data_IF_003637021914
#
_entry.id   IF_003637021914
#
_cell.length_a   1.000
_cell.length_b   1.000
_cell.length_c   1.000
_cell.angle_alpha   90.00
_cell.angle_beta   90.00
_cell.angle_gamma   90.00
#
_symmetry.space_group_name_H-M   'P 1'
#
loop_
_entity.id
_entity.type
_entity.pdbx_description
1 polymer ?
#
# COMPACT_ATOMS: atom_id res chain seq x y z
N UNK A 1 1.41 -19.67 16.64
CA UNK A 1 0.02 -18.51 16.82
C UNK A 1 -1.24 -19.52 16.48
N UNK A 2 -1.54 -19.61 15.62
CA UNK A 2 -3.16 -20.62 15.62
C UNK A 2 -2.84 -21.34 16.64
N UNK A 3 -2.27 -22.64 17.25
CA UNK A 3 -2.28 -23.52 18.34
C UNK A 3 -2.54 -22.79 19.44
N UNK A 4 -2.34 -21.42 19.85
CA UNK A 4 -2.70 -20.63 20.79
C UNK A 4 -3.79 -19.75 20.39
N UNK A 5 -4.42 -19.90 19.53
CA UNK A 5 -5.35 -19.04 19.30
C UNK A 5 -5.17 -17.69 18.84
N UNK A 6 -4.07 -16.98 18.77
CA UNK A 6 -3.58 -15.86 18.40
C UNK A 6 -3.97 -15.80 16.78
N UNK A 7 -4.46 -14.46 16.30
CA UNK A 7 -5.06 -14.55 14.78
C UNK A 7 -3.46 -12.90 14.82
N UNK A 8 -3.19 -13.05 13.42
CA UNK A 8 -2.34 -12.08 13.21
C UNK A 8 -1.88 -11.84 11.56
N UNK A 9 -1.99 -10.29 11.24
CA UNK A 9 -2.48 -9.52 9.97
C UNK A 9 -1.59 -8.73 9.97
N UNK A 10 -0.62 -8.23 8.66
CA UNK A 10 -0.14 -7.61 8.04
C UNK A 10 -0.66 -6.42 7.40
N UNK A 11 -1.03 -5.67 7.89
CA UNK A 11 -1.77 -4.59 7.15
C UNK A 11 -0.75 -3.75 6.17
N UNK A 12 -1.11 -3.59 4.91
CA UNK A 12 0.23 -2.83 3.68
C UNK A 12 -1.01 -2.28 3.13
N UNK A 13 -1.16 -1.07 3.45
CA UNK A 13 -1.83 0.35 2.69
C UNK A 13 -0.89 0.74 1.89
N UNK A 14 -1.76 1.86 0.51
CA UNK A 14 -0.99 2.98 -0.11
C UNK A 14 -0.76 4.41 0.45
N UNK A 15 -1.09 5.07 0.02
CA UNK A 15 -1.06 6.45 0.61
C UNK A 15 -2.26 6.49 1.15
N UNK A 16 -2.36 7.13 2.35
CA UNK A 16 -3.16 6.97 3.71
C UNK A 16 -3.49 8.54 3.67
N UNK A 17 -4.53 9.37 3.78
CA UNK A 17 -5.08 10.46 4.72
C UNK A 17 -4.97 10.35 5.75
N UNK A 18 -4.07 11.48 6.23
CA UNK A 18 -3.94 11.38 7.16
C UNK A 18 -3.08 12.78 7.91
N UNK A 19 -3.04 13.37 9.34
CA UNK A 19 -2.07 14.70 9.63
C UNK A 19 -1.16 14.25 9.22
N UNK A 20 -0.44 12.99 9.41
CA UNK A 20 0.96 12.54 8.54
C UNK A 20 1.45 13.04 7.05
N UNK A 21 0.79 13.25 6.45
CA UNK A 21 0.43 13.15 5.32
C UNK A 21 0.29 14.75 5.01
N UNK A 22 0.54 15.52 5.80
CA UNK A 22 0.37 17.05 5.72
C UNK A 22 1.46 17.21 6.38
N UNK A 23 2.09 17.31 7.47
CA UNK A 23 3.44 17.44 8.30
C UNK A 23 4.36 17.33 7.57
N UNK A 24 4.45 15.69 6.41
CA UNK A 24 5.46 15.18 5.56
C UNK A 24 5.19 15.65 4.22
N UNK A 25 4.56 16.40 4.30
CA UNK A 25 4.47 17.27 2.91
C UNK A 25 4.10 16.21 1.70
N UNK A 26 2.99 16.01 2.14
CA UNK A 26 2.67 14.83 0.97
C UNK A 26 1.72 15.32 0.02
N UNK A 27 0.77 16.39 0.65
CA UNK A 27 -0.53 17.05 0.07
C UNK A 27 -0.27 17.61 -1.20
N UNK A 28 0.47 17.50 -1.44
CA UNK A 28 1.42 18.71 -2.77
C UNK A 28 1.22 17.32 -4.19
N UNK A 29 1.89 16.54 -3.99
CA UNK A 29 1.92 15.21 -4.62
C UNK A 29 0.68 15.09 -5.71
N UNK A 30 0.60 15.26 -6.41
CA UNK A 30 -0.83 14.86 -7.64
C UNK A 30 -1.16 13.33 -7.35
N UNK A 31 0.06 12.57 -7.40
CA UNK A 31 -0.42 11.13 -7.39
C UNK A 31 -1.22 10.68 -5.66
N UNK A 32 -0.80 11.11 -5.09
CA UNK A 32 -1.32 11.21 -3.59
C UNK A 32 -2.87 12.02 -3.59
N UNK A 33 -3.14 13.15 -3.70
CA UNK A 33 -4.72 13.80 -4.47
C UNK A 33 -5.28 12.36 -5.24
N UNK A 34 -4.82 12.19 -5.85
CA UNK A 34 -5.35 10.94 -6.66
C UNK A 34 -5.58 9.54 -6.42
N UNK A 35 -4.99 9.05 -5.49
CA UNK A 35 -5.01 7.81 -4.97
C UNK A 35 -4.49 7.48 -3.33
N UNK A 36 -4.68 8.36 -2.96
CA UNK A 36 -4.87 8.04 -0.93
C UNK A 36 -6.11 7.94 -0.72
N UNK A 37 -6.08 6.63 -0.18
CA UNK A 37 -7.66 6.07 0.79
C UNK A 37 -7.76 7.02 2.12
N UNK A 38 -8.76 7.37 2.60
CA UNK A 38 -9.56 7.13 3.57
C UNK A 38 -8.56 6.68 4.75
N UNK A 39 -8.30 7.14 5.71
CA UNK A 39 -7.52 6.46 7.06
C UNK A 39 -8.85 5.23 7.43
N UNK A 40 -10.39 5.71 7.42
CA UNK A 40 -11.41 5.08 7.98
C UNK A 40 -11.31 3.65 7.00
N UNK A 41 -11.23 3.84 5.47
CA UNK A 41 -10.85 2.48 4.69
C UNK A 41 -9.93 1.63 4.74
N UNK A 42 -9.14 2.44 5.31
CA UNK A 42 -7.42 1.29 5.62
C UNK A 42 -8.23 0.74 6.88
N UNK A 43 -8.45 1.16 7.67
CA UNK A 43 -8.77 0.51 9.20
C UNK A 43 -9.99 -0.71 9.02
N UNK A 44 -10.94 -0.55 8.35
CA UNK A 44 -11.94 -1.29 7.91
C UNK A 44 -11.48 -2.35 7.37
N UNK A 45 -10.47 -2.46 6.16
CA UNK A 45 -9.57 -3.23 6.18
C UNK A 45 -9.03 -4.21 6.87
N UNK A 46 -8.47 -3.09 7.86
CA UNK A 46 -7.53 -4.32 8.40
C UNK A 46 -8.34 -4.83 9.97
N UNK A 47 -9.06 -4.47 10.09
CA UNK A 47 -9.95 -5.54 10.93
C UNK A 47 -11.08 -6.06 10.21
N UNK A 48 -11.35 -6.63 8.96
CA UNK A 48 -12.02 -7.30 8.18
C UNK A 48 -10.86 -8.29 8.08
N UNK A 49 -9.37 -8.08 7.74
CA UNK A 49 -8.11 -8.97 7.20
C UNK A 49 -8.01 -9.68 8.71
N UNK A 50 -8.17 -9.16 10.02
CA UNK A 50 -8.41 -10.03 11.42
C UNK A 50 -8.99 -10.70 11.97
N UNK A 51 -10.44 -10.69 11.27
CA UNK A 51 -12.11 -11.16 11.64
C UNK A 51 -11.57 -12.40 10.83
N UNK A 52 -11.13 -12.27 9.33
CA UNK A 52 -11.27 -13.29 8.49
C UNK A 52 -9.86 -14.42 8.67
N UNK A 53 -8.51 -14.06 9.16
CA UNK A 53 -7.74 -14.21 9.34
C UNK A 53 -6.50 -14.65 8.43
N UNK A 54 -6.44 -13.28 7.46
CA UNK A 54 -6.17 -13.02 6.64
C UNK A 54 -4.45 -12.29 7.18
N UNK A 55 -3.24 -13.36 6.55
CA UNK A 55 -1.99 -12.92 6.98
C UNK A 55 -1.67 -11.68 6.43
N UNK A 56 -1.52 -11.23 4.93
CA UNK A 56 -1.60 -10.09 4.28
C UNK A 56 -2.75 -9.42 3.98
N UNK A 57 -2.82 -8.37 4.11
CA UNK A 57 -3.90 -7.30 3.46
C UNK A 57 -3.70 -5.90 3.02
N UNK A 58 -3.86 -6.04 1.27
CA UNK A 58 -3.51 -4.79 0.81
C UNK A 58 -4.36 -3.66 1.00
N UNK A 59 -4.76 -2.84 1.56
CA UNK A 59 -5.41 -1.81 1.15
C UNK A 59 -5.83 -1.30 0.09
N UNK A 60 -6.65 -1.27 -0.14
CA UNK A 60 -7.31 -0.45 -1.49
C UNK A 60 -7.08 -1.23 -2.69
N UNK A 61 -8.30 -1.64 -3.93
CA UNK A 61 -8.64 -2.16 -5.01
C UNK A 61 -7.51 -1.61 -6.07
N UNK A 62 -6.78 -0.12 -6.04
CA UNK A 62 -5.11 0.00 -6.86
C UNK A 62 -4.34 0.01 -6.28
N UNK A 63 -3.86 0.03 -5.19
CA UNK A 63 -2.91 -0.37 -4.64
C UNK A 63 -2.84 -1.60 -5.06
N UNK A 64 -3.40 -2.96 -4.37
CA UNK A 64 -3.52 -4.46 -4.67
C UNK A 64 -3.74 -4.89 -6.11
N UNK A 65 -4.05 -4.00 -6.99
CA UNK A 65 -3.90 -3.84 -8.54
C UNK A 65 -2.22 -4.03 -8.68
N UNK A 66 -1.98 -2.69 -8.17
CA UNK A 66 -0.30 -2.35 -8.75
C UNK A 66 0.77 -3.14 -8.02
N UNK A 67 0.58 -3.85 -7.06
CA UNK A 67 0.86 -4.37 -6.01
C UNK A 67 1.66 -6.18 -6.91
N UNK A 68 0.21 -6.83 -6.59
CA UNK A 68 -0.04 -8.33 -7.59
C UNK A 68 0.68 -7.78 -8.90
N UNK A 69 0.69 -6.50 -9.79
CA UNK A 69 1.24 -6.59 -10.89
C UNK A 69 2.70 -6.79 -11.15
N UNK A 70 3.30 -7.06 -9.89
CA UNK A 70 4.87 -7.39 -10.10
C UNK A 70 4.98 -8.87 -10.53
N UNK A 71 4.30 -9.05 -9.97
CA UNK A 71 4.28 -10.97 -10.47
C UNK A 71 4.60 -11.50 -11.62
N UNK A 72 3.68 -10.41 -12.80
CA UNK A 72 3.32 -10.89 -14.30
C UNK A 72 4.48 -9.92 -14.67
N UNK A 73 4.92 -9.15 -14.12
CA UNK A 73 5.86 -7.86 -14.78
C UNK A 73 7.28 -8.70 -14.82
N UNK A 74 8.29 -8.37 -16.14
CA UNK A 74 9.36 -9.00 -16.30
C UNK A 74 10.43 -8.60 -15.55
N UNK A 75 11.23 -9.07 -14.71
CA UNK A 75 12.32 -8.47 -13.83
C UNK A 75 12.93 -7.76 -14.90
N UNK A 76 13.75 -7.67 -15.70
CA UNK A 76 14.25 -6.63 -16.77
C UNK A 76 13.18 -5.45 -16.62
N UNK A 77 11.91 -5.25 -16.96
CA UNK A 77 11.33 -4.17 -17.15
C UNK A 77 11.22 -3.65 -15.77
N UNK A 78 10.65 -4.25 -14.15
CA UNK A 78 10.48 -3.77 -13.12
C UNK A 78 11.55 -2.93 -13.02
N UNK A 79 12.74 -3.40 -13.32
CA UNK A 79 14.44 -2.84 -12.87
C UNK A 79 14.44 -2.03 -13.52
N UNK A 80 13.83 -1.49 -14.95
CA UNK A 80 14.03 -0.61 -15.57
C UNK A 80 13.10 0.50 -15.41
N UNK A 81 12.05 0.08 -15.11
CA UNK A 81 10.74 1.01 -14.04
C UNK A 81 11.73 1.77 -12.91
N UNK A 82 11.72 1.37 -12.21
CA UNK A 82 11.86 1.42 -11.16
C UNK A 82 13.59 2.34 -11.17
N UNK A 83 14.61 2.18 -12.20
CA UNK A 83 15.49 2.98 -12.10
C UNK A 83 14.91 4.43 -13.05
N UNK A 84 14.23 4.57 -13.68
CA UNK A 84 13.53 5.69 -14.07
C UNK A 84 12.96 6.47 -12.76
N UNK A 85 12.31 5.67 -12.27
CA UNK A 85 11.49 6.39 -11.31
C UNK A 85 12.28 7.13 -10.56
N UNK A 86 13.44 6.36 -9.63
CA UNK A 86 14.86 6.65 -8.76
C UNK A 86 15.87 8.08 -10.11
N UNK A 87 15.84 7.76 -10.85
CA UNK A 87 16.49 9.19 -11.68
C UNK A 87 15.82 10.49 -11.85
N UNK A 88 14.91 10.21 -11.88
CA UNK A 88 13.65 11.43 -11.74
C UNK A 88 13.61 12.15 -10.67
N UNK A 89 13.70 11.67 -9.79
CA UNK A 89 14.24 12.58 -7.92
C UNK A 89 15.55 12.90 -7.61
N UNK A 90 16.32 12.60 -8.60
CA UNK A 90 17.76 13.15 -8.42
C UNK A 90 18.44 14.41 -9.48
N UNK A 91 17.04 14.88 -10.62
CA UNK A 91 17.06 15.92 -11.29
C UNK A 91 15.97 17.01 -10.74
#
# INVERSE_FOLDING_TARGET
MRAHGVKVAALCPGPTRTEFADIAGMGDSELFKRFASSSDAVVRDGLAALEHNQAVKISGAFNTIMAESIRFTPRTLARRIAGGMQKARQA
#
